data_IF_861167169344
#
_entry.id   IF_861167169344
#
_cell.length_a   1.000
_cell.length_b   1.000
_cell.length_c   1.000
_cell.angle_alpha   90.00
_cell.angle_beta   90.00
_cell.angle_gamma   90.00
#
_symmetry.space_group_name_H-M   'P 1'
#
loop_
_entity.id
_entity.type
_entity.pdbx_description
1 polymer ?
#
# COMPACT_ATOMS: atom_id res chain seq x y z
N UNK A 1 -8.97 -2.65 7.91
CA UNK A 1 -9.03 -0.54 7.81
C UNK A 1 -8.09 -1.03 6.77
N UNK A 2 -8.09 0.40 6.19
CA UNK A 2 -6.62 0.60 4.75
C UNK A 2 -5.65 1.37 5.08
N UNK A 3 -4.61 1.08 5.14
CA UNK A 3 -3.56 2.13 5.42
C UNK A 3 -3.07 2.20 4.45
N UNK A 4 -2.99 3.51 3.86
CA UNK A 4 -2.19 3.93 3.00
C UNK A 4 -0.65 4.80 3.36
N UNK A 5 0.23 4.06 2.80
CA UNK A 5 1.67 4.15 3.23
C UNK A 5 2.12 5.59 2.19
N UNK A 6 2.69 6.77 2.43
CA UNK A 6 3.04 7.39 1.67
C UNK A 6 4.52 7.68 1.24
N UNK A 7 5.18 6.90 2.60
CA UNK A 7 6.48 7.30 2.87
C UNK A 7 7.16 5.87 3.57
N UNK A 8 8.53 6.02 3.19
CA UNK A 8 9.27 4.49 4.46
C UNK A 8 9.20 4.96 5.65
N UNK A 9 9.41 6.22 6.26
CA UNK A 9 8.78 6.51 7.56
C UNK A 9 7.56 5.94 8.16
N UNK A 10 6.57 6.59 7.67
CA UNK A 10 5.13 6.06 7.63
C UNK A 10 5.04 4.08 7.87
N UNK A 11 5.73 3.33 6.75
CA UNK A 11 5.72 2.02 6.78
C UNK A 11 6.37 1.82 7.94
N UNK A 12 7.50 2.57 8.93
CA UNK A 12 7.77 1.90 10.03
C UNK A 12 6.47 2.26 10.94
N UNK A 13 6.09 2.80 10.92
CA UNK A 13 4.75 3.35 12.25
C UNK A 13 3.52 2.62 11.70
N UNK A 14 3.23 2.56 10.76
CA UNK A 14 1.92 1.78 10.26
C UNK A 14 2.10 -0.31 10.57
N UNK A 15 3.45 -0.83 10.56
CA UNK A 15 3.62 -1.81 10.65
C UNK A 15 3.27 -2.65 12.06
N UNK A 16 3.64 -2.06 12.77
CA UNK A 16 2.83 -2.55 14.12
C UNK A 16 1.52 -1.92 14.12
N UNK A 17 0.61 -1.77 13.68
CA UNK A 17 -0.87 -1.36 14.07
C UNK A 17 -1.56 -2.37 12.78
N UNK A 18 -0.55 -2.84 11.84
CA UNK A 18 -1.35 -3.71 10.95
C UNK A 18 -2.20 -4.72 11.88
N UNK A 19 -3.95 -4.85 11.65
CA UNK A 19 -4.38 -6.51 12.00
C UNK A 19 -4.87 -7.16 11.03
N UNK A 20 -5.14 -8.63 11.10
CA UNK A 20 -5.23 -9.55 10.16
C UNK A 20 -6.60 -9.19 9.24
N UNK A 21 -7.14 -7.98 9.00
CA UNK A 21 -8.26 -7.89 8.30
C UNK A 21 -8.27 -6.36 7.77
N UNK A 22 -7.00 -5.88 8.14
CA UNK A 22 -6.60 -5.08 6.83
C UNK A 22 -6.45 -5.21 6.07
N UNK A 23 -5.78 -4.12 5.13
CA UNK A 23 -5.28 -3.94 3.68
C UNK A 23 -4.11 -2.73 3.70
N UNK A 24 -2.99 -3.03 3.27
CA UNK A 24 -2.25 -1.99 3.05
C UNK A 24 -2.12 -1.35 1.45
N UNK A 25 -2.05 -0.06 1.37
CA UNK A 25 -1.58 0.38 -0.23
C UNK A 25 -0.93 1.16 -0.36
N UNK A 26 0.62 1.40 -0.68
CA UNK A 26 1.64 2.15 -0.97
C UNK A 26 1.44 3.02 -2.29
N UNK A 27 1.02 4.35 -2.05
CA UNK A 27 0.93 5.51 -2.73
C UNK A 27 2.30 5.94 -2.77
N UNK A 28 2.49 6.92 -4.33
CA UNK A 28 3.66 7.58 -4.46
C UNK A 28 5.00 6.99 -4.63
N UNK A 29 6.33 7.61 -4.20
CA UNK A 29 7.76 7.13 -4.45
C UNK A 29 7.66 6.06 -3.55
N UNK A 30 6.96 5.64 -2.59
CA UNK A 30 7.34 4.33 -1.84
C UNK A 30 7.03 3.22 -2.28
N UNK A 31 5.85 3.38 -3.35
CA UNK A 31 5.25 2.14 -4.33
C UNK A 31 6.60 0.95 -4.70
N UNK A 32 7.61 2.06 -4.83
CA UNK A 32 8.90 1.27 -5.54
C UNK A 32 9.67 0.34 -4.39
N UNK A 33 9.04 0.92 -2.75
CA UNK A 33 9.50 -0.36 -1.73
C UNK A 33 8.60 -1.19 -0.73
N UNK A 34 7.57 -0.94 -2.27
CA UNK A 34 6.50 -2.00 -1.91
C UNK A 34 6.27 -3.67 -1.63
N UNK A 35 6.28 -3.89 -0.08
CA UNK A 35 6.68 -5.40 0.12
C UNK A 35 5.32 -5.90 0.87
N UNK A 36 4.91 -7.45 0.80
CA UNK A 36 4.36 -7.69 1.86
C UNK A 36 4.63 -7.62 3.61
N UNK A 37 3.33 -6.84 3.73
CA UNK A 37 3.64 -7.56 4.96
C UNK A 37 2.51 -7.81 6.12
N UNK A 38 2.95 -8.63 6.76
CA UNK A 38 2.14 -9.61 7.29
C UNK A 38 1.51 -11.02 5.92
N UNK A 39 0.27 -11.10 6.90
CA UNK A 39 -0.57 -12.07 5.98
C UNK A 39 -1.70 -11.45 5.23
N UNK A 40 -1.43 -10.13 5.19
CA UNK A 40 -2.47 -9.25 4.94
C UNK A 40 -2.48 -8.84 3.35
N UNK A 41 -3.44 -8.32 3.27
CA UNK A 41 -3.50 -8.06 1.57
C UNK A 41 -2.36 -6.67 1.28
N UNK A 42 -1.19 -6.25 0.35
CA UNK A 42 -0.92 -5.17 0.51
C UNK A 42 -1.07 -5.39 -1.25
N UNK A 43 -1.41 -3.99 -1.64
CA UNK A 43 -1.22 -3.13 -2.65
C UNK A 43 -0.26 -2.24 -2.61
N UNK A 44 0.33 -1.96 -4.34
CA UNK A 44 1.04 -0.89 -5.36
C UNK A 44 0.53 -0.11 -6.08
N UNK A 45 0.02 1.12 -6.22
CA UNK A 45 0.15 1.66 -7.40
C UNK A 45 0.74 2.05 -8.22
N UNK A 46 0.67 0.94 -9.49
CA UNK A 46 1.02 0.59 -10.49
C UNK A 46 1.97 1.76 -11.45
N UNK A 47 1.46 2.95 -11.48
CA UNK A 47 1.61 3.75 -12.60
C UNK A 47 3.28 4.81 -11.66
N UNK A 48 3.03 4.76 -10.47
CA UNK A 48 3.97 5.12 -9.60
C UNK A 48 5.28 4.40 -9.54
N UNK A 49 5.30 3.49 -9.54
CA UNK A 49 6.56 2.03 -9.88
C UNK A 49 7.39 2.54 -11.17
N UNK A 50 6.62 3.10 -12.03
CA UNK A 50 7.37 3.27 -13.49
C UNK A 50 8.60 4.50 -13.47
N UNK A 51 8.00 5.22 -12.22
CA UNK A 51 9.29 6.48 -11.84
C UNK A 51 10.14 5.67 -10.99
N UNK A 52 10.46 4.48 -10.35
CA UNK A 52 11.09 4.02 -9.62
C UNK A 52 12.38 3.25 -9.94
N UNK A 53 11.95 2.66 -11.47
CA UNK A 53 12.92 1.58 -12.19
C UNK A 53 12.91 0.22 -10.97
N UNK A 54 12.14 -0.21 -9.84
CA UNK A 54 12.28 -1.37 -9.21
C UNK A 54 10.79 -1.86 -9.38
N UNK A 55 10.96 -3.48 -9.98
CA UNK A 55 10.03 -4.02 -9.85
C UNK A 55 9.50 -3.97 -8.48
N UNK A 56 7.66 -3.94 -8.28
CA UNK A 56 7.22 -4.36 -6.85
C UNK A 56 7.87 -6.01 -6.51
N UNK A 57 7.43 -6.06 -5.42
CA UNK A 57 8.00 -7.53 -4.53
C UNK A 57 6.69 -8.39 -5.21
N UNK A 58 7.00 -9.84 -5.52
CA UNK A 58 5.79 -10.62 -6.55
C UNK A 58 4.63 -10.45 -5.73
N UNK A 59 4.48 -10.62 -4.58
CA UNK A 59 3.49 -10.73 -3.24
C UNK A 59 2.83 -9.45 -3.00
N UNK A 60 3.17 -8.14 -3.99
CA UNK A 60 2.35 -6.96 -4.02
C UNK A 60 0.84 -6.82 -5.45
N UNK A 61 0.30 -7.17 -5.45
CA UNK A 61 -0.83 -6.69 -5.96
C UNK A 61 -1.04 -5.01 -6.05
N UNK A 62 -0.44 -5.20 -7.87
CA UNK A 62 -0.14 -3.62 -8.74
C UNK A 62 -1.56 -3.68 -8.88
N UNK A 63 -2.17 -2.25 -8.83
CA UNK A 63 -3.24 -1.43 -9.07
C UNK A 63 -3.41 -0.57 -9.76
N UNK A 64 -4.53 0.18 -10.25
CA UNK A 64 -4.12 1.72 -10.74
C UNK A 64 -5.07 2.27 -9.67
N UNK A 65 -5.44 3.72 -10.14
CA UNK A 65 -5.78 4.72 -9.34
C UNK A 65 -7.22 4.33 -9.12
N UNK A 66 -7.79 3.99 -10.30
CA UNK A 66 -9.68 3.61 -10.52
C UNK A 66 -9.70 2.28 -9.44
N UNK A 67 -8.99 1.56 -9.08
CA UNK A 67 -8.73 0.40 -8.13
C UNK A 67 -8.60 0.68 -6.90
N UNK A 68 -7.48 1.79 -6.67
CA UNK A 68 -7.67 2.09 -5.84
C UNK A 68 -8.76 3.24 -4.90
N UNK A 69 -9.66 3.44 -5.70
CA UNK A 69 -10.80 4.39 -5.49
C UNK A 69 -11.76 3.30 -4.85
N UNK A 70 -11.97 2.13 -5.79
CA UNK A 70 -13.00 1.12 -5.20
C UNK A 70 -12.35 0.10 -3.76
N UNK A 71 -10.90 0.38 -3.42
CA UNK A 71 -10.27 -0.19 -2.57
C UNK A 71 -10.67 0.44 -1.06
N UNK A 72 -10.34 1.89 -1.32
CA UNK A 72 -11.04 2.73 -0.69
C UNK A 72 -12.40 3.05 0.03
N UNK A 73 -13.33 2.65 -1.37
CA UNK A 73 -14.67 2.66 -0.53
C UNK A 73 -15.16 0.98 0.23
N UNK A 74 -14.25 0.65 -0.49
CA UNK A 74 -14.49 -1.22 0.56
C UNK A 74 -14.46 -1.01 1.58
N UNK A 75 -13.42 -0.29 2.08
CA UNK A 75 -12.84 -0.45 3.62
C UNK A 75 -14.18 0.98 4.45
N UNK A 76 -14.23 0.27 5.13
CA UNK A 76 -15.15 1.68 6.06
C UNK A 76 -14.43 2.43 6.98
N UNK A 77 -13.46 2.57 6.71
CA UNK A 77 -11.75 3.59 7.18
C UNK A 77 -10.75 3.03 7.10
N UNK A 78 -9.91 4.54 6.69
CA UNK A 78 -8.91 4.45 6.17
C UNK A 78 -7.52 5.26 7.09
N UNK A 79 -6.62 4.89 6.65
CA UNK A 79 -5.79 5.61 7.70
C UNK A 79 -4.14 6.06 6.94
N UNK A 80 -3.48 7.30 7.16
CA UNK A 80 -2.42 7.74 5.68
C UNK A 80 -1.19 8.18 6.98
N UNK A 81 -0.28 7.12 6.71
CA UNK A 81 0.97 7.29 7.10
C UNK A 81 2.17 8.05 6.00
N UNK A 82 2.76 9.16 7.15
CA UNK A 82 3.92 10.05 6.01
C UNK A 82 4.78 9.76 6.95
#
# INVERSE_FOLDING_TARGET
MLHIVCSLGGLGSCRPLVRDRDAVVFLGGVSAHAKKISSIPTYAIESDLKGGGNPASPEVVLIDYDEFVDLVAEHANSVTWT
#
